data_IF_292340775186
#
_entry.id   IF_292340775186
#
_cell.length_a   1.000
_cell.length_b   1.000
_cell.length_c   1.000
_cell.angle_alpha   90.00
_cell.angle_beta   90.00
_cell.angle_gamma   90.00
#
_symmetry.space_group_name_H-M   'P 1'
#
loop_
_entity.id
_entity.type
_entity.pdbx_description
1 polymer ?
#
# COMPACT_ATOMS: atom_id res chain seq x y z
N UNK A 1 4.35 -26.25 11.75
CA UNK A 1 3.84 -26.96 10.84
C UNK A 1 5.13 -28.74 11.00
N UNK A 2 3.90 -29.58 10.54
CA UNK A 2 4.79 -30.49 10.66
C UNK A 2 6.01 -30.98 9.50
N UNK A 3 6.64 -31.51 10.20
CA UNK A 3 8.06 -31.59 9.37
C UNK A 3 7.64 -32.57 8.20
N UNK A 4 8.40 -32.24 6.96
CA UNK A 4 7.81 -32.95 5.71
C UNK A 4 6.84 -32.26 5.07
N UNK A 5 6.15 -30.75 5.63
CA UNK A 5 5.79 -30.26 4.56
C UNK A 5 6.00 -29.71 3.14
N UNK A 6 5.42 -30.38 2.48
CA UNK A 6 6.65 -29.82 0.85
C UNK A 6 5.96 -28.65 0.19
N UNK A 7 4.67 -28.14 0.91
CA UNK A 7 4.29 -26.78 0.30
C UNK A 7 4.11 -25.76 0.71
N UNK A 8 4.06 -25.94 1.99
CA UNK A 8 4.52 -24.43 3.20
C UNK A 8 5.32 -24.71 3.72
N UNK A 9 5.73 -23.80 4.21
CA UNK A 9 6.83 -23.15 6.01
C UNK A 9 6.26 -22.45 6.44
N UNK A 10 7.01 -22.35 7.40
CA UNK A 10 6.80 -21.09 8.72
C UNK A 10 8.27 -20.64 9.75
N UNK A 11 7.81 -19.60 9.51
CA UNK A 11 9.12 -18.92 10.41
C UNK A 11 8.17 -17.67 11.22
N UNK A 12 9.00 -18.02 12.60
CA UNK A 12 7.93 -16.95 13.38
C UNK A 12 6.21 -16.69 13.39
N UNK A 13 5.72 -17.74 13.00
CA UNK A 13 4.27 -18.03 12.79
C UNK A 13 3.90 -17.67 11.57
N UNK A 14 4.63 -16.82 10.74
CA UNK A 14 4.13 -16.25 9.31
C UNK A 14 4.24 -17.71 8.37
N UNK A 15 3.03 -17.85 7.87
CA UNK A 15 2.87 -18.75 6.85
C UNK A 15 3.65 -18.31 5.51
N UNK A 16 4.48 -19.04 5.02
CA UNK A 16 5.26 -18.97 3.55
C UNK A 16 4.96 -20.00 2.47
N UNK A 17 5.01 -19.72 1.35
CA UNK A 17 5.68 -20.38 0.06
C UNK A 17 6.38 -21.64 0.93
N UNK A 18 6.28 -22.86 -0.07
CA UNK A 18 7.87 -23.93 0.29
C UNK A 18 9.12 -23.46 0.35
N UNK A 19 9.21 -22.96 -0.64
CA UNK A 19 10.65 -22.02 -1.36
C UNK A 19 11.27 -20.46 -0.07
N UNK A 20 9.83 -20.11 0.53
CA UNK A 20 9.34 -19.39 1.91
C UNK A 20 9.93 -17.80 0.42
N UNK A 21 9.94 -18.10 -0.99
CA UNK A 21 9.30 -16.29 -1.50
C UNK A 21 8.04 -15.62 -1.22
N UNK A 22 7.09 -15.96 -0.90
CA UNK A 22 5.75 -15.65 -0.80
C UNK A 22 5.45 -15.65 1.05
N UNK A 23 5.09 -14.37 0.93
CA UNK A 23 4.34 -14.42 2.19
C UNK A 23 2.57 -15.02 1.77
N UNK A 24 2.16 -15.99 2.51
CA UNK A 24 0.87 -16.12 2.67
C UNK A 24 -0.42 -15.77 3.83
N UNK A 25 0.03 -15.90 4.84
CA UNK A 25 -0.42 -15.29 5.90
C UNK A 25 0.39 -15.12 6.79
N UNK A 26 0.04 -13.63 7.84
CA UNK A 26 0.55 -13.30 8.87
C UNK A 26 -0.28 -13.22 10.13
N UNK A 27 0.21 -13.61 10.86
CA UNK A 27 -0.49 -13.27 12.68
C UNK A 27 -1.15 -12.23 12.73
N UNK A 28 -2.58 -11.97 13.05
CA UNK A 28 -3.34 -11.13 13.35
C UNK A 28 -3.06 -10.30 14.46
N UNK A 29 -2.81 -11.12 15.67
CA UNK A 29 -2.35 -10.64 16.62
C UNK A 29 -0.71 -9.94 16.94
N UNK A 30 0.17 -10.09 15.81
CA UNK A 30 1.70 -9.91 15.51
C UNK A 30 1.33 -8.46 15.12
N UNK A 31 2.04 -7.41 16.38
CA UNK A 31 2.08 -6.33 16.18
C UNK A 31 3.59 -5.16 16.34
N UNK A 32 3.35 -4.20 16.07
CA UNK A 32 4.91 -3.38 16.69
C UNK A 32 5.85 -3.47 15.10
N UNK A 33 6.81 -3.37 14.56
CA UNK A 33 7.62 -3.05 13.40
C UNK A 33 7.36 -4.57 12.46
N UNK A 34 7.55 -4.68 11.51
CA UNK A 34 7.51 -5.59 10.47
C UNK A 34 8.21 -5.34 9.64
N UNK A 35 9.69 -6.01 9.19
CA UNK A 35 10.83 -5.97 7.78
C UNK A 35 10.29 -7.01 7.03
N UNK A 36 10.13 -7.01 5.63
CA UNK A 36 9.89 -7.78 4.90
C UNK A 36 11.31 -8.95 4.54
N UNK A 37 11.07 -10.09 4.92
CA UNK A 37 12.78 -10.74 4.28
C UNK A 37 13.19 -10.38 2.84
N UNK A 38 14.23 -9.98 2.84
CA UNK A 38 14.79 -9.88 1.69
C UNK A 38 14.54 -11.15 0.80
N UNK A 39 14.51 -12.23 0.97
CA UNK A 39 14.10 -13.28 0.26
C UNK A 39 12.52 -13.39 -0.39
N UNK A 40 11.63 -12.48 0.17
CA UNK A 40 10.31 -12.34 -0.46
C UNK A 40 10.54 -11.74 -1.40
N UNK A 41 9.75 -12.39 -2.58
CA UNK A 41 9.31 -11.53 -3.71
C UNK A 41 7.79 -11.10 -4.09
N UNK A 42 6.94 -11.82 -2.83
CA UNK A 42 5.78 -11.96 -3.13
C UNK A 42 4.83 -11.90 -1.73
N UNK A 43 3.83 -10.99 -1.64
CA UNK A 43 2.59 -11.35 -0.70
C UNK A 43 1.78 -11.49 -1.23
N UNK A 44 1.13 -12.37 -0.76
CA UNK A 44 -0.28 -13.15 -1.35
C UNK A 44 -1.96 -11.91 -1.00
N UNK A 45 -2.95 -12.50 -1.17
CA UNK A 45 -4.20 -11.84 -1.04
C UNK A 45 -4.52 -11.76 0.27
N UNK A 46 -4.75 -10.74 1.29
CA UNK A 46 -5.20 -10.66 2.63
C UNK A 46 -4.30 -10.97 3.49
N UNK A 47 -2.55 -11.40 3.30
CA UNK A 47 -1.82 -11.99 4.15
C UNK A 47 -1.62 -10.96 5.20
N UNK A 48 -1.69 -9.67 5.19
CA UNK A 48 -1.62 -9.03 6.90
C UNK A 48 -2.86 -8.46 6.89
N UNK A 49 -4.31 -9.35 6.90
CA UNK A 49 -5.28 -8.63 6.60
C UNK A 49 -5.38 -8.93 8.35
N UNK A 50 -6.54 -7.80 9.05
CA UNK A 50 -6.21 -7.42 10.24
C UNK A 50 -5.21 -7.56 11.69
N UNK A 51 -4.27 -7.58 11.01
CA UNK A 51 -2.35 -7.59 11.78
C UNK A 51 -3.14 -6.29 12.33
N UNK A 52 -1.55 -6.16 13.57
CA UNK A 52 -1.66 -4.98 14.24
C UNK A 52 -0.39 -4.05 14.08
N UNK A 53 0.51 -4.64 13.07
CA UNK A 53 1.67 -3.92 12.79
C UNK A 53 1.42 -2.56 12.43
N UNK A 54 2.22 -1.85 13.10
CA UNK A 54 1.95 -0.53 12.61
C UNK A 54 3.31 0.41 11.83
N UNK A 55 3.93 -0.42 11.65
CA UNK A 55 5.19 0.14 11.22
C UNK A 55 5.38 -1.50 10.01
N UNK A 56 5.53 -0.58 8.86
CA UNK A 56 6.12 -1.88 7.75
C UNK A 56 6.96 -1.48 6.85
N UNK A 57 7.92 -2.07 6.64
CA UNK A 57 9.29 -2.02 5.38
C UNK A 57 9.41 -3.23 4.57
N UNK A 58 8.96 -2.84 3.19
CA UNK A 58 9.04 -3.35 2.05
C UNK A 58 10.34 -3.74 1.68
N UNK A 59 10.80 -5.12 1.03
CA UNK A 59 11.87 -5.80 0.47
C UNK A 59 12.34 -4.94 -0.58
N UNK A 60 13.24 -4.53 -1.15
CA UNK A 60 13.42 -3.48 -2.38
C UNK A 60 13.52 -5.22 -3.73
N UNK A 61 13.82 -6.18 -3.46
CA UNK A 61 12.94 -7.36 -4.31
C UNK A 61 11.80 -7.23 -4.73
N UNK A 62 10.49 -6.94 -3.57
CA UNK A 62 9.25 -7.43 -4.18
C UNK A 62 8.77 -7.11 -5.52
N UNK A 63 8.23 -8.59 -5.81
CA UNK A 63 7.55 -8.21 -7.29
C UNK A 63 6.16 -8.17 -7.38
N UNK A 64 5.28 -8.26 -6.29
CA UNK A 64 4.41 -8.52 -6.23
C UNK A 64 3.39 -8.10 -5.04
N UNK A 65 2.04 -7.79 -5.11
CA UNK A 65 1.55 -7.39 -4.02
C UNK A 65 -0.03 -7.90 -4.10
N UNK A 66 -0.49 -8.58 -3.27
CA UNK A 66 -2.19 -9.36 -3.58
C UNK A 66 -3.05 -8.34 -3.00
N UNK A 67 -4.09 -8.54 -4.13
CA UNK A 67 -5.27 -7.60 -3.31
C UNK A 67 -5.43 -7.84 -1.47
N UNK A 68 -6.04 -6.70 -1.36
CA UNK A 68 -6.31 -6.67 0.45
C UNK A 68 -5.76 -6.61 1.34
N UNK A 69 -4.24 -6.98 0.87
CA UNK A 69 -3.31 -7.25 1.76
C UNK A 69 -2.82 -6.62 3.27
N UNK A 70 -3.30 -5.57 3.45
CA UNK A 70 -3.39 -5.12 4.34
C UNK A 70 -4.57 -4.27 5.10
N UNK A 71 -5.84 -4.63 4.79
CA UNK A 71 -7.50 -5.02 5.25
C UNK A 71 -7.44 -4.66 6.69
N UNK A 72 -7.54 -3.77 7.17
CA UNK A 72 -8.17 -3.54 8.62
C UNK A 72 -7.05 -3.85 9.23
N UNK A 73 -5.76 -3.45 8.75
CA UNK A 73 -4.70 -3.52 9.81
C UNK A 73 -4.07 -2.07 10.56
N UNK A 74 -3.28 -1.82 11.24
CA UNK A 74 -3.03 -1.01 12.23
C UNK A 74 -1.84 -0.11 11.47
N UNK A 75 -1.38 -0.21 10.75
CA UNK A 75 -0.56 0.15 9.97
C UNK A 75 -0.11 1.65 9.89
N UNK A 76 0.38 3.28 9.95
CA UNK A 76 0.32 4.25 10.45
C UNK A 76 1.17 4.72 8.83
N UNK A 77 1.60 4.76 8.23
CA UNK A 77 3.12 5.03 7.78
C UNK A 77 3.44 3.99 6.61
N UNK A 78 3.22 4.22 5.05
CA UNK A 78 3.66 2.92 4.52
C UNK A 78 4.57 4.13 3.18
N UNK A 79 5.29 2.97 3.00
CA UNK A 79 6.13 3.33 1.47
C UNK A 79 6.23 2.54 0.64
N UNK A 80 5.36 2.55 -0.51
CA UNK A 80 5.63 1.26 -1.03
C UNK A 80 6.96 1.17 -2.26
N UNK A 81 7.01 0.27 -2.60
CA UNK A 81 8.75 -0.19 -3.68
C UNK A 81 8.75 1.00 -4.74
N UNK A 82 9.56 1.04 -4.85
CA UNK A 82 9.65 2.47 -6.12
C UNK A 82 9.69 1.79 -7.05
N UNK A 83 9.70 0.51 -7.47
CA UNK A 83 9.18 -0.30 -8.79
C UNK A 83 7.81 -0.98 -9.06
N UNK A 84 7.07 -0.78 -7.99
CA UNK A 84 5.73 -1.09 -7.78
C UNK A 84 4.86 -0.84 -9.19
N UNK A 85 4.19 -0.99 -9.89
CA UNK A 85 3.83 -0.76 -11.19
C UNK A 85 2.08 -0.03 -10.56
N UNK A 86 1.74 -1.44 -10.23
CA UNK A 86 0.07 -1.49 -9.63
C UNK A 86 -0.42 -1.37 -8.27
N UNK A 87 -0.72 -0.73 -7.41
CA UNK A 87 -1.61 -0.45 -6.06
C UNK A 87 -2.52 -1.59 -6.77
N UNK A 88 -2.50 -2.40 -5.86
CA UNK A 88 -3.99 -3.60 -6.07
C UNK A 88 -5.20 -2.95 -5.37
N UNK A 89 -6.27 -3.74 -5.66
CA UNK A 89 -7.64 -3.02 -4.95
C UNK A 89 -7.31 -3.31 -3.40
N UNK A 90 -8.47 -2.66 -3.04
CA UNK A 90 -8.27 -2.72 -0.88
C UNK A 90 -6.96 -2.52 -0.51
N UNK A 91 -5.63 -2.59 -0.87
CA UNK A 91 -4.81 -2.75 -0.15
C UNK A 91 -4.75 -2.42 1.00
N UNK A 92 -5.00 -1.03 1.04
CA UNK A 92 -4.93 -0.65 2.59
C UNK A 92 -6.69 -0.10 3.22
N UNK A 93 -7.73 -0.93 2.57
CA UNK A 93 -9.11 -0.30 3.04
C UNK A 93 -9.29 -0.74 4.29
N UNK A 94 -9.84 -0.11 4.69
CA UNK A 94 -10.52 0.02 6.35
C UNK A 94 -8.96 0.53 7.26
N UNK A 95 -7.51 0.65 6.94
CA UNK A 95 -6.45 1.07 7.75
C UNK A 95 -6.84 2.00 8.51
N UNK A 96 -7.62 2.15 9.53
CA UNK A 96 -8.35 3.64 10.50
C UNK A 96 -6.85 4.29 10.76
N UNK A 97 -6.16 3.77 11.12
CA UNK A 97 -4.70 4.32 11.86
C UNK A 97 -3.40 4.77 10.42
N UNK A 98 -4.05 4.40 9.21
CA UNK A 98 -3.00 5.38 7.99
C UNK A 98 -3.29 6.48 7.93
N UNK A 99 -2.28 7.03 8.26
CA UNK A 99 -2.19 9.03 7.84
C UNK A 99 -1.28 8.76 6.38
N UNK A 100 -0.51 8.05 6.24
CA UNK A 100 0.52 8.82 5.29
C UNK A 100 1.13 7.90 4.10
N UNK A 101 0.78 7.81 3.01
CA UNK A 101 1.41 7.09 1.88
C UNK A 101 2.76 7.54 0.96
N UNK A 102 3.59 6.28 0.94
CA UNK A 102 4.33 7.59 -0.44
C UNK A 102 4.30 6.20 -1.76
N UNK A 103 3.71 6.57 -2.41
CA UNK A 103 3.88 6.03 -3.74
C UNK A 103 5.26 5.95 -4.41
N UNK A 104 5.70 4.69 -4.85
CA UNK A 104 6.78 4.93 -5.78
C UNK A 104 6.56 5.55 -6.96
N UNK A 105 8.39 5.67 -7.48
CA UNK A 105 8.15 5.96 -8.76
C UNK A 105 7.70 5.20 -10.18
N UNK A 106 7.63 4.16 -10.20
CA UNK A 106 6.92 3.34 -11.33
C UNK A 106 5.80 3.21 -11.08
N UNK A 107 4.87 3.72 -10.07
CA UNK A 107 3.28 3.46 -9.78
C UNK A 107 2.43 4.35 -10.96
N UNK A 108 1.68 3.24 -11.44
CA UNK A 108 1.13 3.75 -13.10
C UNK A 108 -0.58 3.83 -12.56
N UNK A 109 -0.76 2.90 -11.88
CA UNK A 109 -2.23 2.61 -11.24
C UNK A 109 -2.81 2.26 -10.04
N UNK A 110 -3.61 3.11 -9.33
CA UNK A 110 -4.11 2.26 -8.14
C UNK A 110 -6.04 1.89 -8.42
N UNK A 111 -5.68 0.79 -7.75
CA UNK A 111 -6.59 -0.07 -7.87
C UNK A 111 -8.04 0.28 -6.99
N UNK A 112 -9.66 -0.25 -7.26
CA UNK A 112 -10.58 0.07 -6.42
C UNK A 112 -10.15 0.19 -4.96
N UNK A 113 -10.84 1.23 -4.22
CA UNK A 113 -10.78 0.69 -2.80
C UNK A 113 -9.26 0.86 -2.18
N UNK A 114 -8.46 1.18 -2.83
CA UNK A 114 -7.28 1.01 -2.24
C UNK A 114 -6.70 1.93 -0.54
N UNK A 115 -7.53 2.77 -0.33
CA UNK A 115 -7.61 4.24 0.41
C UNK A 115 -9.43 4.52 1.21
N UNK A 116 -10.25 3.29 1.01
CA UNK A 116 -11.09 3.53 1.15
C UNK A 116 -11.45 2.83 3.21
N UNK A 117 -11.83 3.85 3.36
CA UNK A 117 -11.99 3.73 5.23
C UNK A 117 -10.60 4.18 5.84
N UNK A 118 -9.54 4.99 5.33
CA UNK A 118 -8.43 5.46 5.27
C UNK A 118 -8.28 7.34 5.66
N UNK A 119 -8.00 7.88 7.14
CA UNK A 119 -8.29 8.89 7.27
C UNK A 119 -6.71 9.69 7.21
N UNK A 120 -5.95 9.40 5.34
CA UNK A 120 -4.75 9.66 4.71
C UNK A 120 -5.05 11.25 5.36
N UNK A 121 -3.91 12.24 5.92
CA UNK A 121 -3.47 13.44 5.67
C UNK A 121 -2.58 13.88 4.52
N UNK A 122 -1.48 12.68 4.11
CA UNK A 122 -0.32 13.19 3.25
C UNK A 122 -0.35 11.58 2.51
N UNK A 123 -0.17 12.51 1.09
CA UNK A 123 0.08 10.96 -0.08
C UNK A 123 0.89 11.54 -0.56
N UNK A 124 2.28 11.06 -0.62
CA UNK A 124 3.53 11.36 -1.46
C UNK A 124 3.67 10.43 -2.72
N UNK A 125 3.49 11.07 -3.76
CA UNK A 125 3.80 10.50 -5.12
C UNK A 125 5.19 10.70 -5.72
N UNK A 126 6.04 9.87 -5.69
CA UNK A 126 7.38 10.13 -7.06
C UNK A 126 7.14 9.75 -8.26
N UNK A 127 5.87 9.60 -8.95
CA UNK A 127 5.71 9.49 -10.70
C UNK A 127 5.97 10.29 -10.71
N UNK A 128 6.25 10.61 -12.01
CA UNK A 128 6.42 12.09 -13.01
C UNK A 128 5.06 12.42 -13.40
N UNK A 129 4.21 11.46 -14.03
CA UNK A 129 2.86 11.39 -14.11
C UNK A 129 1.90 10.91 -13.00
N UNK A 130 0.30 11.16 -13.12
CA UNK A 130 -0.84 10.91 -12.55
C UNK A 130 -0.72 9.24 -12.62
N UNK A 131 -0.60 8.72 -11.45
CA UNK A 131 -1.16 7.44 -11.91
C UNK A 131 -2.63 7.46 -12.14
N UNK A 132 -2.87 6.07 -12.93
CA UNK A 132 -4.53 6.13 -13.42
C UNK A 132 -5.48 5.65 -12.08
N UNK A 133 -6.32 6.55 -11.48
CA UNK A 133 -6.73 6.05 -10.34
C UNK A 133 -8.46 6.51 -11.03
N UNK A 134 -9.52 6.16 -10.04
CA UNK A 134 -11.00 6.48 -10.08
C UNK A 134 -11.70 7.23 -9.07
N UNK A 135 -12.57 7.21 -8.94
CA UNK A 135 -13.25 7.92 -7.23
C UNK A 135 -13.45 6.67 -6.40
N UNK A 136 -13.49 5.52 -7.29
CA UNK A 136 -13.34 4.49 -6.61
C UNK A 136 -12.00 4.05 -5.55
N UNK A 137 -11.11 4.07 -6.27
CA UNK A 137 -10.02 4.28 -5.47
C UNK A 137 -9.48 4.63 -4.31
N UNK A 138 -10.33 5.66 -3.53
CA UNK A 138 -10.81 6.62 -2.44
C UNK A 138 -11.99 5.90 -1.74
N UNK A 139 -12.98 5.84 -2.59
CA UNK A 139 -14.32 5.40 -2.41
C UNK A 139 -15.26 6.30 -1.55
N UNK A 140 -16.12 5.72 -0.14
CA UNK A 140 -16.35 6.35 0.88
C UNK A 140 -15.74 7.71 1.63
N UNK A 141 -14.53 7.22 1.84
CA UNK A 141 -13.49 8.15 2.08
C UNK A 141 -13.08 9.22 0.98
N UNK A 142 -13.43 9.35 -0.36
CA UNK A 142 -13.04 10.32 -1.53
C UNK A 142 -13.41 11.80 -0.90
N UNK A 143 -15.10 11.85 -0.59
CA UNK A 143 -15.53 13.32 -0.28
C UNK A 143 -14.11 14.22 0.95
N UNK A 144 -14.12 13.15 1.99
CA UNK A 144 -12.86 13.83 2.80
C UNK A 144 -11.71 13.94 2.61
N UNK A 145 -11.10 12.93 1.89
CA UNK A 145 -9.41 12.76 1.67
C UNK A 145 -9.83 13.77 0.08
N UNK A 146 -10.64 14.49 -0.29
CA UNK A 146 -10.74 15.43 -1.40
C UNK A 146 -9.89 16.97 -1.28
N UNK A 147 -10.31 16.77 0.12
CA UNK A 147 -10.35 18.16 1.36
C UNK A 147 -9.40 18.05 1.83
N UNK A 148 -8.69 16.86 2.93
CA UNK A 148 -7.97 17.53 3.70
C UNK A 148 -6.60 16.96 3.45
N UNK A 149 -6.84 15.49 2.81
CA UNK A 149 -5.01 15.19 2.23
C UNK A 149 -4.66 16.12 1.57
N UNK A 150 -3.17 16.14 1.58
CA UNK A 150 -2.21 16.78 0.70
C UNK A 150 -1.80 16.15 0.21
N UNK A 151 -1.65 16.19 -1.30
CA UNK A 151 -0.98 15.30 -2.74
C UNK A 151 0.45 16.43 -2.84
N UNK A 152 1.78 15.41 -2.37
CA UNK A 152 2.86 15.87 -2.57
C UNK A 152 3.38 15.16 -3.71
N UNK A 153 3.81 15.69 -5.01
CA UNK A 153 4.20 15.51 -6.01
C UNK A 153 5.54 16.45 -6.38
N UNK A 154 6.10 15.80 -7.75
CA UNK A 154 7.70 15.98 -7.59
C UNK A 154 7.55 17.79 -8.70
N UNK A 155 8.47 18.07 -8.42
CA UNK A 155 8.78 19.41 -8.90
C UNK A 155 8.23 20.07 -10.49
N UNK A 156 7.76 20.96 -10.82
CA UNK A 156 6.96 20.87 -12.13
C UNK A 156 6.08 19.71 -12.48
N UNK A 157 5.79 19.15 -11.65
CA UNK A 157 4.27 18.26 -12.09
C UNK A 157 3.29 18.48 -11.67
N UNK A 158 2.88 19.37 -11.02
CA UNK A 158 1.63 20.11 -10.46
C UNK A 158 0.69 20.13 -10.96
N UNK A 159 1.31 20.68 -12.62
CA UNK A 159 0.13 20.82 -13.54
C UNK A 159 -0.61 19.67 -14.44
N UNK A 160 -0.05 18.11 -14.56
CA UNK A 160 -0.32 17.28 -14.71
C UNK A 160 -1.54 16.90 -14.06
N UNK A 161 -1.27 16.84 -12.62
CA UNK A 161 -1.70 16.14 -11.64
C UNK A 161 -3.86 17.13 -11.87
N UNK A 162 -3.65 18.49 -11.88
CA UNK A 162 -4.34 19.67 -11.99
C UNK A 162 -5.44 19.20 -13.05
N UNK A 163 -4.51 18.95 -14.47
CA UNK A 163 -5.13 18.58 -15.44
C UNK A 163 -6.17 17.10 -15.39
N UNK A 164 -5.75 16.28 -14.55
CA UNK A 164 -6.01 15.23 -14.59
C UNK A 164 -7.51 14.96 -13.79
N UNK A 165 -8.90 14.32 -13.86
CA UNK A 165 -9.86 14.30 -13.83
C UNK A 165 -10.20 13.84 -12.24
N UNK A 166 -9.68 12.64 -11.95
CA UNK A 166 -9.30 12.42 -10.40
C UNK A 166 -8.62 12.85 -9.46
N UNK A 167 -7.01 13.31 -9.97
CA UNK A 167 -6.49 14.13 -9.37
C UNK A 167 -7.09 15.71 -9.10
N UNK A 168 -7.65 16.06 -9.66
CA UNK A 168 -7.69 17.66 -9.85
C UNK A 168 -8.89 18.32 -8.28
N UNK A 169 -9.57 16.92 -8.05
CA UNK A 169 -10.42 17.09 -7.29
C UNK A 169 -10.37 17.56 -5.73
N UNK A 170 -8.41 16.51 -5.37
CA UNK A 170 -8.28 17.32 -4.07
C UNK A 170 -7.22 18.59 -4.16
N UNK A 171 -8.07 19.34 -3.08
CA UNK A 171 -7.95 20.63 -2.99
C UNK A 171 -6.30 21.09 -2.80
N UNK A 172 -5.54 19.94 -2.18
CA UNK A 172 -4.23 20.62 -1.90
C UNK A 172 -3.24 19.77 -2.69
N UNK A 173 -3.01 20.08 -3.42
CA UNK A 173 -1.67 19.83 -4.65
C UNK A 173 -0.10 20.25 -4.28
N UNK A 174 0.63 19.76 -3.73
CA UNK A 174 1.88 21.00 -3.54
C UNK A 174 2.97 19.81 -4.44
N UNK A 175 3.98 20.83 -4.80
CA UNK A 175 5.13 20.07 -5.22
C UNK A 175 6.04 20.04 -4.06
N UNK A 176 6.83 19.17 -3.98
CA UNK A 176 8.35 18.68 -3.24
C UNK A 176 9.66 19.07 -3.66
N UNK A 177 10.66 19.46 -3.43
CA UNK A 177 11.60 19.78 -4.24
C UNK A 177 12.92 18.43 -3.73
#
# INVERSE_FOLDING_TARGET
>A
MAAGNSHYSSKDGVLLSAEGSAILWFPMGKGGAYTLPATVTEVGDYAFRDCSIEKFVFAAGLKSIGKYTFYNSKVKEVSLPSTLKQVPTGLFQKCASLATVHLGQATELLGEYVFDGCPLTNLYISAPTPPVCTDKSFATSGTYLFSTCRIHVPEGRRIYYRGNATWAKFKIIKEDN
#
